data_IF_702823357574
#
_entry.id   IF_702823357574
#
_cell.length_a   1.000
_cell.length_b   1.000
_cell.length_c   1.000
_cell.angle_alpha   90.00
_cell.angle_beta   90.00
_cell.angle_gamma   90.00
#
_symmetry.space_group_name_H-M   'P 1'
#
loop_
_entity.id
_entity.type
_entity.pdbx_description
1 polymer ?
#
# COMPACT_ATOMS: atom_id res chain seq x y z
N UNK A 1 -21.00 -0.59 -1.45
CA UNK A 1 -20.13 -1.88 -2.07
C UNK A 1 -19.22 -2.45 -1.24
N UNK A 2 -18.68 -3.72 -1.19
CA UNK A 2 -17.80 -4.36 -0.05
C UNK A 2 -16.28 -3.69 -0.13
N UNK A 3 -15.77 -3.41 0.86
CA UNK A 3 -14.62 -3.04 1.10
C UNK A 3 -13.86 -4.61 0.88
N UNK A 4 -12.74 -4.14 -0.24
CA UNK A 4 -11.55 -5.26 -0.17
C UNK A 4 -10.48 -4.75 0.22
N UNK A 5 -9.36 -5.87 0.30
CA UNK A 5 -7.85 -5.63 1.25
C UNK A 5 -6.91 -5.95 -0.26
N UNK A 6 -5.56 -5.52 -0.11
CA UNK A 6 -5.11 -5.96 -0.62
C UNK A 6 -3.70 -5.72 0.36
N UNK A 7 -2.35 -7.26 0.35
CA UNK A 7 -1.87 -7.24 1.35
C UNK A 7 -0.25 -7.50 0.34
N UNK A 8 0.69 -6.38 0.86
CA UNK A 8 2.14 -6.53 -0.16
C UNK A 8 2.92 -6.90 1.66
N UNK A 9 3.45 -8.48 1.39
CA UNK A 9 4.03 -8.93 2.09
C UNK A 9 5.52 -9.47 1.88
N UNK A 10 6.30 -9.07 2.56
CA UNK A 10 8.19 -8.85 2.55
C UNK A 10 8.68 -10.08 2.91
N UNK A 11 8.75 -11.32 2.04
CA UNK A 11 9.26 -12.77 2.64
C UNK A 11 10.52 -12.98 3.20
N UNK A 12 11.73 -11.37 2.55
CA UNK A 12 13.12 -12.01 3.04
C UNK A 12 13.58 -10.82 3.11
N UNK A 13 14.24 -9.88 3.73
CA UNK A 13 14.97 -8.82 4.22
C UNK A 13 14.16 -7.68 4.26
N UNK A 14 14.32 -6.71 3.34
CA UNK A 14 13.56 -5.49 3.72
C UNK A 14 13.20 -4.77 2.21
N UNK A 15 12.33 -4.12 2.28
CA UNK A 15 11.72 -3.67 0.99
C UNK A 15 11.52 -2.22 1.55
N UNK A 16 12.59 -0.97 0.91
CA UNK A 16 12.03 0.20 0.56
C UNK A 16 11.42 0.92 -0.59
N UNK A 17 10.50 1.41 -0.10
CA UNK A 17 9.09 1.99 -0.80
C UNK A 17 8.97 3.18 -1.00
N UNK A 18 9.25 4.11 -1.67
CA UNK A 18 8.33 5.64 -1.92
C UNK A 18 7.22 5.52 -3.36
N UNK A 19 6.97 4.84 -4.47
CA UNK A 19 5.95 4.34 -4.67
C UNK A 19 5.71 3.25 -5.55
N UNK A 20 4.29 2.68 -5.33
CA UNK A 20 4.21 1.36 -6.47
C UNK A 20 2.89 1.57 -6.87
N UNK A 21 3.09 0.66 -8.29
CA UNK A 21 2.24 0.74 -9.03
C UNK A 21 1.39 -0.88 -9.44
N UNK A 22 0.19 -0.52 -9.11
CA UNK A 22 -0.72 -2.06 -8.66
C UNK A 22 -2.05 -1.62 -9.88
N UNK A 23 -2.09 -2.18 -10.93
CA UNK A 23 -2.52 -2.08 -12.02
C UNK A 23 -4.25 -2.38 -12.04
N UNK A 24 -4.56 -2.98 -10.84
CA UNK A 24 -5.93 -3.42 -10.77
C UNK A 24 -6.30 -2.61 -9.75
N UNK A 25 -5.64 -0.84 -9.62
CA UNK A 25 -6.40 0.04 -8.45
C UNK A 25 -6.50 1.25 -9.65
N UNK A 26 -6.41 0.86 -11.02
CA UNK A 26 -6.19 1.93 -11.53
C UNK A 26 -8.13 3.20 -11.56
N UNK A 27 -9.13 2.08 -11.33
CA UNK A 27 -10.41 2.47 -11.12
C UNK A 27 -11.18 2.72 -9.51
N UNK A 28 -9.97 2.01 -9.21
CA UNK A 28 -10.62 1.64 -7.60
C UNK A 28 -9.83 2.91 -6.96
N UNK A 29 -10.54 2.93 -5.86
CA UNK A 29 -10.62 4.13 -4.88
C UNK A 29 -9.52 3.21 -3.55
N UNK A 30 -8.15 4.01 -3.06
CA UNK A 30 -7.39 3.66 -2.04
C UNK A 30 -8.82 4.38 -0.41
N UNK A 31 -8.80 3.88 0.29
CA UNK A 31 -9.10 4.51 1.31
C UNK A 31 -8.10 4.70 2.41
N UNK A 32 -7.25 3.72 2.65
CA UNK A 32 -6.39 4.00 3.63
C UNK A 32 -5.57 2.60 3.02
N UNK A 33 -3.98 3.17 3.60
CA UNK A 33 -3.10 2.28 3.16
C UNK A 33 -2.35 2.32 4.72
N UNK A 34 -2.22 1.03 5.15
CA UNK A 34 -1.48 0.47 6.73
C UNK A 34 -0.04 -0.04 6.34
N UNK A 35 0.57 0.38 7.15
CA UNK A 35 1.49 -0.64 7.31
C UNK A 35 1.45 -1.22 9.34
N UNK A 36 1.09 -2.79 9.35
CA UNK A 36 1.22 -3.14 10.39
C UNK A 36 -0.36 -2.76 10.74
N UNK A 37 -0.80 -1.65 11.76
CA UNK A 37 -0.97 -0.75 12.70
C UNK A 37 -1.28 0.72 12.37
N UNK A 38 -0.31 1.28 11.41
CA UNK A 38 -0.17 2.34 11.38
C UNK A 38 -0.70 2.65 10.21
N UNK A 39 -1.46 3.97 9.85
CA UNK A 39 -1.99 4.32 8.48
C UNK A 39 -0.82 5.62 8.27
N UNK A 40 -0.90 5.12 6.96
CA UNK A 40 0.74 5.98 6.09
C UNK A 40 -0.30 6.95 5.63
N UNK A 41 0.57 8.05 5.21
CA UNK A 41 0.02 9.18 4.23
C UNK A 41 0.36 9.07 2.67
N UNK A 42 -0.33 8.79 2.03
CA UNK A 42 -0.32 8.41 0.18
C UNK A 42 -1.00 9.10 -0.47
N UNK A 43 -0.38 9.47 -1.95
CA UNK A 43 -1.71 10.09 -3.25
C UNK A 43 -1.55 9.09 -3.84
N UNK A 44 -2.61 8.64 -4.70
CA UNK A 44 -2.72 7.89 -5.78
C UNK A 44 -3.46 8.65 -6.99
N UNK A 45 -2.41 7.95 -8.02
CA UNK A 45 -2.37 8.95 -9.58
C UNK A 45 -2.44 7.81 -10.67
N UNK A 46 -3.97 7.38 -10.67
CA UNK A 46 -4.06 6.33 -11.46
C UNK A 46 -3.80 5.25 -11.18
N UNK A 47 -2.96 4.15 -11.58
CA UNK A 47 -2.70 2.21 -10.59
C UNK A 47 -1.34 2.97 -10.23
N UNK A 48 -0.53 4.01 -9.64
CA UNK A 48 0.40 4.64 -9.29
C UNK A 48 -0.07 4.79 -7.29
N UNK A 49 0.70 4.40 -6.19
CA UNK A 49 0.78 4.86 -5.23
C UNK A 49 1.59 5.51 -4.73
N UNK A 50 1.71 6.53 -3.97
CA UNK A 50 3.19 7.65 -3.97
C UNK A 50 2.87 7.59 -2.80
N UNK A 51 3.88 7.55 -1.61
CA UNK A 51 3.83 7.65 -0.37
C UNK A 51 4.35 8.71 -0.10
N UNK A 52 3.89 9.70 1.10
CA UNK A 52 4.43 10.89 1.60
C UNK A 52 5.56 10.77 2.07
N UNK A 53 6.32 9.54 2.54
CA UNK A 53 7.66 9.55 3.20
C UNK A 53 7.77 7.79 2.67
N UNK A 54 9.11 7.56 2.61
CA UNK A 54 9.53 6.47 1.75
C UNK A 54 9.38 5.12 3.08
N UNK A 55 8.47 3.88 2.34
CA UNK A 55 8.30 3.07 3.59
C UNK A 55 9.18 2.47 3.93
N UNK A 56 9.67 1.41 4.58
CA UNK A 56 10.28 0.43 5.14
C UNK A 56 9.29 -0.84 5.62
N UNK A 57 9.35 -1.82 4.58
CA UNK A 57 8.79 -2.95 4.76
C UNK A 57 9.70 -4.11 5.63
N UNK A 58 10.28 -4.78 6.72
CA UNK A 58 10.97 -5.15 6.91
C UNK A 58 10.13 -7.07 7.21
N UNK A 59 10.74 -7.83 6.89
CA UNK A 59 10.39 -9.34 6.68
C UNK A 59 9.09 -9.16 8.21
N UNK A 60 8.10 -9.73 8.10
CA UNK A 60 6.98 -10.14 9.09
C UNK A 60 5.80 -9.07 9.23
N UNK A 61 6.78 -7.60 8.85
CA UNK A 61 4.80 -6.36 8.44
C UNK A 61 4.80 -6.75 7.31
N UNK A 62 3.56 -6.08 6.95
CA UNK A 62 2.70 -6.13 5.82
C UNK A 62 2.08 -4.70 5.85
N UNK A 63 2.33 -4.30 4.34
CA UNK A 63 1.68 -3.69 3.98
C UNK A 63 -0.01 -3.34 3.71
N UNK A 64 -0.99 -2.87 4.12
CA UNK A 64 -2.41 -3.39 3.90
C UNK A 64 -3.10 -2.46 2.87
N UNK A 65 -3.81 -2.53 1.81
CA UNK A 65 -3.98 -1.15 1.34
C UNK A 65 -5.90 -2.01 1.34
N UNK A 66 -6.66 -0.41 1.58
CA UNK A 66 -8.09 -0.95 1.51
C UNK A 66 -9.22 -0.42 0.46
N UNK A 67 -9.77 -0.70 -0.42
CA UNK A 67 -10.37 0.26 -1.48
C UNK A 67 -11.42 -0.40 -1.73
N UNK A 68 -12.01 0.46 -2.49
CA UNK A 68 -13.56 0.03 -3.05
C UNK A 68 -13.38 0.63 -4.57
#
# INVERSE_FOLDING_TARGET
MKEQEAILAVLYGGLKIKTVSLPFMKERKAKAIKVDKREVEFEKFGEEIQFANTLILEKGNHLTILYE
#
